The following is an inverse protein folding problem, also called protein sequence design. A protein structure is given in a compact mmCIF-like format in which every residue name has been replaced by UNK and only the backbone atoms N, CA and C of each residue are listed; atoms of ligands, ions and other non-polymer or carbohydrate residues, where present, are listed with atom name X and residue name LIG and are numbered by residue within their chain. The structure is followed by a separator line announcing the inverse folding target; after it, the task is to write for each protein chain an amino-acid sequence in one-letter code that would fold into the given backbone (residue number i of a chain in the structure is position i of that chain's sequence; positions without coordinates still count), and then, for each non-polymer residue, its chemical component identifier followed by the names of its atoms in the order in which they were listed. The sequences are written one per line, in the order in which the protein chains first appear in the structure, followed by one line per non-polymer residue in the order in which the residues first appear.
data_IF_614270584582
#
_entry.id   IF_614270584582
#
_cell.length_a   1.000
_cell.length_b   1.000
_cell.length_c   1.000
_cell.angle_alpha   90.00
_cell.angle_beta   90.00
_cell.angle_gamma   90.00
#
_symmetry.space_group_name_H-M   'P 1'
#
loop_
_entity.id
_entity.type
_entity.pdbx_description
1 polymer ?
#
# COMPACT_ATOMS: atom_id res chain seq x y z
N UNK A 1 -0.01 -13.74 -18.38
CA UNK A 1 0.79 -12.75 -18.65
C UNK A 1 1.29 -11.89 -17.40
N UNK A 2 0.19 -11.27 -16.22
CA UNK A 2 0.91 -10.65 -15.33
C UNK A 2 2.15 -11.39 -14.46
N UNK A 3 1.30 -12.74 -13.85
CA UNK A 3 2.41 -13.66 -13.92
C UNK A 3 4.11 -13.38 -14.13
N UNK A 4 4.27 -13.76 -15.16
CA UNK A 4 5.42 -13.41 -16.35
C UNK A 4 5.98 -12.28 -16.43
N UNK A 5 5.18 -10.84 -16.56
CA UNK A 5 5.56 -9.81 -16.31
C UNK A 5 6.29 -9.31 -14.84
N UNK A 6 6.10 -9.94 -13.84
CA UNK A 6 6.10 -9.26 -12.09
C UNK A 6 6.79 -10.65 -11.72
N UNK A 7 7.36 -11.78 -12.76
CA UNK A 7 8.45 -12.77 -12.33
C UNK A 7 9.77 -12.55 -11.75
N UNK A 8 10.59 -11.54 -13.14
CA UNK A 8 11.66 -11.30 -13.12
C UNK A 8 11.99 -10.07 -12.13
N UNK A 9 11.03 -9.58 -11.68
CA UNK A 9 10.68 -8.60 -10.53
C UNK A 9 10.90 -9.16 -9.17
N UNK A 10 10.35 -10.06 -8.98
CA UNK A 10 10.20 -11.54 -7.80
C UNK A 10 11.97 -11.60 -7.59
N UNK A 11 12.52 -12.11 -8.84
CA UNK A 11 13.44 -13.09 -8.16
C UNK A 11 14.50 -11.97 -8.07
N UNK A 12 14.86 -10.84 -8.43
CA UNK A 12 15.70 -9.57 -8.77
C UNK A 12 15.51 -9.84 -6.89
N UNK A 13 14.15 -8.99 -6.77
CA UNK A 13 13.92 -8.50 -5.65
C UNK A 13 14.20 -9.69 -4.21
N UNK A 14 13.99 -11.30 -4.44
CA UNK A 14 14.71 -12.26 -3.60
C UNK A 14 16.38 -11.88 -3.42
N UNK A 15 16.71 -11.80 -4.83
CA UNK A 15 18.39 -11.48 -4.67
C UNK A 15 19.04 -10.49 -3.68
N UNK A 16 18.09 -9.31 -4.48
CA UNK A 16 18.61 -8.26 -3.40
C UNK A 16 18.21 -8.43 -1.82
N UNK A 17 17.03 -9.32 -1.53
CA UNK A 17 16.61 -8.56 -0.10
C UNK A 17 17.74 -9.58 0.89
N UNK A 18 19.14 -9.95 0.50
CA UNK A 18 20.31 -10.11 1.27
C UNK A 18 20.98 -8.95 1.65
N UNK A 19 20.89 -7.85 0.52
CA UNK A 19 21.72 -6.83 0.74
C UNK A 19 20.90 -5.72 1.59
N UNK A 20 19.85 -5.87 0.60
CA UNK A 20 18.67 -4.46 1.60
C UNK A 20 18.69 -4.75 2.97
N UNK A 21 18.46 -6.17 3.56
CA UNK A 21 18.49 -6.65 4.90
C UNK A 21 19.71 -6.20 5.75
N UNK A 22 21.41 -6.42 5.14
CA UNK A 22 22.56 -5.73 5.71
C UNK A 22 22.28 -4.10 5.71
N UNK A 23 21.74 -3.26 4.44
CA UNK A 23 21.68 -2.00 4.24
C UNK A 23 20.73 -1.52 5.08
N UNK A 24 19.52 -2.07 5.90
CA UNK A 24 18.40 -2.08 7.08
C UNK A 24 19.30 -1.73 8.23
N UNK A 25 19.85 -3.05 8.67
CA UNK A 25 20.00 -3.31 10.07
C UNK A 25 21.57 -1.83 10.18
N UNK A 26 22.16 -1.73 9.57
CA UNK A 26 22.96 -0.64 9.17
C UNK A 26 22.58 1.11 9.60
N UNK A 27 21.78 1.31 8.15
CA UNK A 27 20.97 2.58 8.55
C UNK A 27 20.13 2.61 9.71
N UNK A 28 19.31 1.64 10.46
CA UNK A 28 18.71 2.03 11.66
C UNK A 28 19.38 1.99 12.21
N UNK A 29 20.41 1.56 12.48
CA UNK A 29 20.99 1.95 13.89
C UNK A 29 22.04 3.39 13.94
N UNK A 30 22.63 3.26 12.77
CA UNK A 30 23.33 4.73 12.57
C UNK A 30 22.54 5.65 12.66
N UNK A 31 21.01 5.91 11.88
CA UNK A 31 20.14 6.65 11.83
C UNK A 31 19.00 7.04 12.85
N UNK A 32 18.82 6.08 14.33
CA UNK A 32 17.68 6.15 15.15
C UNK A 32 18.86 5.77 16.33
N UNK A 33 19.20 5.03 16.35
CA UNK A 33 19.90 4.30 17.71
C UNK A 33 21.47 5.05 18.04
N UNK A 34 21.90 5.12 16.61
CA UNK A 34 23.43 5.56 17.33
C UNK A 34 23.57 6.50 17.64
N UNK A 35 22.80 7.88 17.16
CA UNK A 35 22.56 9.24 17.49
C UNK A 35 21.96 9.58 18.69
N UNK A 36 21.01 8.34 19.46
CA UNK A 36 20.46 8.66 20.40
C UNK A 36 21.58 8.19 21.91
N UNK A 37 22.58 7.03 21.25
CA UNK A 37 23.47 6.51 22.51
C UNK A 37 24.71 7.64 22.63
N UNK A 38 24.74 8.66 21.61
CA UNK A 38 25.67 9.51 21.60
C UNK A 38 25.58 10.45 22.91
N UNK A 39 24.49 11.17 22.97
CA UNK A 39 24.12 11.81 24.23
C UNK A 39 24.19 11.30 25.67
N UNK A 40 24.45 10.03 25.53
CA UNK A 40 25.64 9.26 26.69
C UNK A 40 26.71 9.22 26.63
N UNK A 41 27.53 9.40 25.78
CA UNK A 41 28.90 9.24 25.41
C UNK A 41 29.58 9.98 26.83
N UNK A 42 29.13 11.12 27.67
CA UNK A 42 29.42 11.52 28.91
C UNK A 42 29.10 10.84 29.83
N UNK A 43 29.01 9.82 30.16
CA UNK A 43 28.57 9.37 31.26
C UNK A 43 29.58 8.35 31.79
N UNK A 44 29.62 8.74 33.47
CA UNK A 44 31.28 8.43 33.57
C UNK A 44 31.11 6.62 34.13
N UNK A 45 29.93 5.64 33.59
CA UNK A 45 29.99 4.72 33.67
C UNK A 45 29.24 3.21 32.26
N UNK A 46 29.22 4.21 31.80
CA UNK A 46 28.26 3.43 30.24
C UNK A 46 29.21 3.34 29.30
N UNK A 47 29.99 2.59 28.96
CA UNK A 47 30.49 1.95 27.81
C UNK A 47 30.05 2.12 26.31
N UNK A 48 29.37 3.21 26.15
CA UNK A 48 29.06 3.51 24.45
C UNK A 48 29.68 3.03 23.26
N UNK A 49 31.03 2.96 23.25
CA UNK A 49 32.16 2.58 22.55
C UNK A 49 31.65 0.86 22.41
N UNK A 50 31.79 0.47 23.44
CA UNK A 50 31.77 -1.40 23.50
C UNK A 50 30.40 -1.40 22.64
N UNK A 51 29.30 -0.50 23.26
CA UNK A 51 27.99 -0.85 23.04
C UNK A 51 27.58 -0.88 21.01
N UNK A 52 28.58 0.02 20.60
CA UNK A 52 28.61 0.35 18.82
C UNK A 52 29.32 -0.75 18.84
N UNK A 53 30.74 -1.07 19.28
CA UNK A 53 31.57 -2.71 18.55
C UNK A 53 30.87 -3.57 18.73
N UNK A 54 29.62 -4.08 19.77
CA UNK A 54 28.75 -4.91 19.85
C UNK A 54 27.96 -5.27 18.54
N UNK A 55 27.26 -3.78 18.06
CA UNK A 55 26.30 -3.83 17.33
C UNK A 55 27.11 -4.40 16.22
N UNK A 56 28.25 -3.80 15.62
CA UNK A 56 28.91 -4.19 14.55
C UNK A 56 29.48 -4.88 14.53
N UNK A 57 29.84 -5.90 15.54
CA UNK A 57 29.81 -7.39 15.49
C UNK A 57 28.82 -8.48 15.10
N UNK A 58 27.57 -8.00 15.55
CA UNK A 58 26.79 -8.38 15.10
C UNK A 58 26.04 -8.53 13.62
N UNK A 59 26.41 -7.15 13.15
CA UNK A 59 26.27 -6.73 11.94
C UNK A 59 26.94 -7.89 10.72
N UNK A 60 28.48 -8.00 11.55
CA UNK A 60 29.34 -8.66 10.83
C UNK A 60 28.95 -9.93 11.02
N UNK A 61 28.75 -10.54 11.52
CA UNK A 61 27.73 -12.01 11.71
C UNK A 61 26.69 -12.27 10.55
N UNK A 62 26.08 -11.58 10.92
CA UNK A 62 24.78 -11.65 10.07
C UNK A 62 24.82 -11.35 8.82
N UNK A 63 25.95 -10.41 7.90
CA UNK A 63 26.33 -10.34 6.86
C UNK A 63 26.95 -11.58 6.47
N UNK A 64 27.82 -11.72 7.36
CA UNK A 64 28.73 -13.34 7.22
C UNK A 64 27.60 -14.05 6.71
N UNK A 65 26.20 -14.67 7.43
CA UNK A 65 25.55 -16.16 7.60
C UNK A 65 24.65 -15.18 6.20
N UNK A 66 24.15 -13.87 6.07
CA UNK A 66 23.22 -14.14 4.89
C UNK A 66 24.04 -14.52 3.36
N UNK A 67 25.67 -13.87 3.05
CA UNK A 67 26.32 -14.63 2.24
C UNK A 67 26.47 -15.88 1.90
N UNK A 68 26.51 -16.44 2.84
CA UNK A 68 26.33 -17.83 2.78
C UNK A 68 25.17 -18.45 2.45
N UNK A 69 23.84 -18.14 2.95
CA UNK A 69 22.57 -18.13 2.57
C UNK A 69 22.54 -17.80 0.94
N UNK A 70 22.73 -16.66 0.45
CA UNK A 70 23.11 -16.35 -1.04
C UNK A 70 24.17 -17.21 -1.63
N UNK A 71 24.68 -17.47 -1.00
CA UNK A 71 25.99 -18.45 -2.25
C UNK A 71 25.07 -19.70 -2.63
N UNK A 72 24.16 -20.43 -1.72
CA UNK A 72 23.51 -21.55 -1.54
C UNK A 72 21.85 -21.61 -1.84
N UNK A 73 21.97 -20.08 -2.57
CA UNK A 73 20.34 -19.94 -2.76
C UNK A 73 20.43 -20.31 -4.54
N UNK A 74 19.15 -21.03 -4.99
CA UNK A 74 18.91 -21.55 -6.27
C UNK A 74 19.13 -20.35 -7.33
N UNK A 75 19.64 -20.44 -8.53
CA UNK A 75 19.71 -19.67 -9.68
C UNK A 75 18.60 -19.66 -10.25
N UNK A 76 17.48 -19.09 -9.69
CA UNK A 76 15.88 -18.92 -10.64
C UNK A 76 16.16 -18.31 -11.66
N UNK A 77 17.46 -17.34 -12.71
CA UNK A 77 17.62 -16.31 -13.48
C UNK A 77 17.73 -17.31 -14.55
N UNK A 78 18.77 -18.56 -14.16
CA UNK A 78 19.08 -19.34 -15.75
C UNK A 78 18.48 -20.58 -15.49
N UNK A 79 17.41 -20.96 -14.33
CA UNK A 79 17.25 -22.45 -13.68
C UNK A 79 16.01 -22.34 -13.31
N UNK A 80 14.89 -22.23 -13.68
CA UNK A 80 13.76 -21.58 -12.88
C UNK A 80 12.81 -22.80 -12.46
N UNK A 81 13.20 -23.45 -11.76
CA UNK A 81 12.55 -24.88 -11.50
C UNK A 81 10.76 -24.64 -11.07
N UNK A 82 11.01 -23.50 -10.41
CA UNK A 82 9.58 -23.18 -9.78
C UNK A 82 8.71 -22.81 -11.27
N UNK A 83 8.98 -21.98 -11.90
CA UNK A 83 8.24 -21.97 -13.22
C UNK A 83 7.90 -22.94 -14.43
N UNK A 84 8.92 -24.04 -14.18
CA UNK A 84 8.49 -25.29 -14.90
C UNK A 84 7.88 -26.72 -14.02
N UNK A 85 7.50 -26.14 -12.33
CA UNK A 85 6.48 -27.35 -11.72
C UNK A 85 5.37 -26.53 -12.15
N UNK A 86 5.11 -24.93 -11.39
CA UNK A 86 3.85 -24.58 -12.15
C UNK A 86 3.13 -24.86 -13.36
N UNK A 87 4.20 -25.06 -14.52
CA UNK A 87 3.95 -24.51 -16.18
C UNK A 87 3.32 -26.28 -16.43
N UNK A 88 3.89 -27.12 -15.80
CA UNK A 88 3.64 -28.49 -16.18
C UNK A 88 2.23 -28.64 -14.87
N UNK A 89 2.29 -28.28 -13.64
CA UNK A 89 0.86 -28.55 -13.00
C UNK A 89 -0.48 -27.92 -13.49
N UNK A 90 -0.14 -26.93 -14.28
CA UNK A 90 -1.31 -26.17 -15.08
C UNK A 90 -1.48 -26.71 -16.27
N UNK A 91 -0.48 -27.78 -16.71
CA UNK A 91 -1.27 -28.93 -17.97
C UNK A 91 -2.44 -28.90 -18.60
N UNK A 92 -3.07 -28.78 -19.62
CA UNK A 92 -4.26 -28.74 -19.76
C UNK A 92 -5.31 -28.03 -18.72
N UNK A 93 -4.77 -27.73 -17.62
CA UNK A 93 -5.86 -27.51 -16.91
C UNK A 93 -5.81 -25.84 -16.69
N UNK A 94 -5.71 -24.68 -17.90
CA UNK A 94 -5.48 -23.80 -18.51
C UNK A 94 -7.34 -23.85 -19.03
N UNK A 95 -7.62 -22.42 -18.49
CA UNK A 95 -9.44 -22.29 -19.82
C UNK A 95 -9.06 -21.49 -20.89
N UNK A 96 -9.90 -21.59 -21.96
CA UNK A 96 -9.97 -20.95 -23.08
C UNK A 96 -10.08 -19.27 -23.09
N UNK A 97 -8.92 -18.31 -23.24
CA UNK A 97 -9.34 -16.74 -23.33
C UNK A 97 -10.55 -16.60 -23.94
N UNK A 98 -11.15 -15.28 -23.42
CA UNK A 98 -11.95 -14.51 -24.24
C UNK A 98 -11.39 -13.84 -25.56
N UNK A 99 -12.24 -14.41 -26.87
CA UNK A 99 -12.14 -13.40 -27.63
C UNK A 99 -11.68 -11.80 -27.81
N UNK A 100 -11.18 -11.06 -28.07
CA UNK A 100 -11.01 -9.68 -28.66
C UNK A 100 -12.56 -8.82 -28.44
N UNK A 101 -13.16 -9.73 -28.61
CA UNK A 101 -14.79 -8.82 -29.30
C UNK A 101 -15.43 -8.90 -27.79
N UNK A 102 -15.31 -10.12 -26.78
CA UNK A 102 -15.75 -9.92 -25.83
C UNK A 102 -15.22 -9.24 -24.49
N UNK A 103 -13.59 -9.76 -24.82
CA UNK A 103 -12.66 -8.56 -23.83
C UNK A 103 -13.27 -7.43 -24.26
N UNK A 104 -13.40 -6.40 -25.18
CA UNK A 104 -13.85 -4.96 -25.27
C UNK A 104 -15.43 -5.35 -24.89
N UNK A 105 -16.41 -6.26 -24.68
CA UNK A 105 -17.69 -6.09 -23.98
C UNK A 105 -17.23 -5.81 -22.67
N UNK A 106 -16.70 -6.76 -21.99
CA UNK A 106 -16.01 -7.20 -20.74
C UNK A 106 -15.69 -5.41 -20.21
N UNK A 107 -14.54 -5.17 -20.82
CA UNK A 107 -13.91 -3.52 -20.44
C UNK A 107 -14.88 -2.85 -20.68
N UNK A 108 -15.98 -2.21 -21.18
CA UNK A 108 -16.79 -1.80 -21.58
C UNK A 108 -17.84 -1.96 -20.06
N UNK A 109 -18.77 -2.93 -19.78
CA UNK A 109 -19.15 -3.21 -18.71
C UNK A 109 -18.59 -2.54 -17.10
N UNK A 110 -16.81 -3.35 -17.39
CA UNK A 110 -16.10 -3.06 -16.18
C UNK A 110 -16.06 -1.43 -16.18
N UNK A 111 -16.22 -0.37 -16.89
CA UNK A 111 -15.78 1.13 -16.93
C UNK A 111 -17.21 1.55 -16.23
N UNK A 112 -18.62 0.49 -16.17
CA UNK A 112 -19.89 1.15 -15.72
C UNK A 112 -19.76 0.46 -14.22
N UNK A 113 -19.60 -0.56 -13.78
CA UNK A 113 -19.33 -1.24 -12.74
C UNK A 113 -18.49 -0.67 -11.75
N UNK A 114 -17.46 -0.32 -12.54
CA UNK A 114 -16.26 0.45 -11.32
C UNK A 114 -16.23 1.83 -10.82
N UNK A 115 -17.28 2.70 -11.87
CA UNK A 115 -17.61 4.13 -11.54
C UNK A 115 -18.76 3.96 -10.58
N UNK A 116 -19.35 2.56 -10.44
CA UNK A 116 -20.18 2.62 -9.74
C UNK A 116 -19.60 1.47 -8.00
N UNK A 117 -18.44 1.59 -7.62
CA UNK A 117 -17.91 0.33 -7.00
C UNK A 117 -18.41 -1.10 -6.94
N UNK A 118 -19.38 -1.57 -7.90
CA UNK A 118 -19.66 -2.55 -8.11
C UNK A 118 -18.58 -4.18 -8.32
N UNK A 119 -18.23 -4.79 -7.06
CA UNK A 119 -16.96 -5.81 -7.22
C UNK A 119 -17.18 -6.74 -8.42
N UNK A 120 -16.03 -7.42 -9.25
CA UNK A 120 -14.78 -7.34 -8.10
C UNK A 120 -13.88 -6.46 -9.14
N UNK A 121 -12.42 -6.37 -8.51
CA UNK A 121 -11.75 -5.51 -9.67
C UNK A 121 -11.99 -3.74 -9.61
N UNK A 122 -12.63 -2.81 -8.72
CA UNK A 122 -12.96 -1.42 -8.86
C UNK A 122 -11.95 -1.25 -7.70
N UNK A 123 -11.11 -1.68 -6.94
CA UNK A 123 -10.09 -0.53 -6.47
C UNK A 123 -8.77 -1.12 -7.25
N UNK A 124 -9.10 -1.60 -8.74
CA UNK A 124 -7.37 -1.10 -9.37
C UNK A 124 -7.94 -0.33 -10.47
N UNK A 125 -8.62 0.76 -10.48
CA UNK A 125 -8.98 1.52 -11.32
C UNK A 125 -7.69 2.44 -11.66
N UNK A 126 -7.43 2.63 -10.12
CA UNK A 126 -6.99 3.90 -9.99
C UNK A 126 -5.44 3.90 -9.68
N UNK A 127 -5.14 2.63 -9.79
CA UNK A 127 -3.69 1.99 -8.98
C UNK A 127 -2.99 1.51 -10.73
N UNK A 128 -3.95 1.24 -11.61
CA UNK A 128 -3.34 0.01 -13.05
C UNK A 128 -3.35 1.39 -14.20
N UNK A 129 -3.74 2.34 -14.20
CA UNK A 129 -4.51 2.99 -15.62
C UNK A 129 -3.18 3.49 -16.52
N UNK A 130 -2.04 3.18 -16.01
CA UNK A 130 -0.58 3.20 -16.93
C UNK A 130 -0.67 1.85 -17.81
N UNK A 131 -0.93 0.63 -17.02
CA UNK A 131 -1.09 -0.95 -17.57
C UNK A 131 -1.81 -1.47 -18.44
N UNK A 132 -2.94 -0.45 -18.77
CA UNK A 132 -4.15 -0.60 -20.05
C UNK A 132 -4.37 -1.56 -19.61
N UNK A 133 -5.94 -1.48 -20.30
CA UNK A 133 -7.19 -1.97 -20.26
C UNK A 133 -7.48 -3.36 -19.36
N UNK A 134 -6.58 -4.00 -20.07
CA UNK A 134 -6.42 -5.96 -18.95
C UNK A 134 -6.13 -5.80 -18.33
N UNK A 135 -4.97 -4.66 -17.18
CA UNK A 135 -4.94 -4.92 -16.27
C UNK A 135 -5.42 -4.26 -15.45
N UNK A 136 -6.47 -3.27 -15.56
CA UNK A 136 -7.50 -2.27 -14.71
C UNK A 136 -8.40 -3.71 -14.43
N UNK A 137 -8.86 -4.33 -16.00
CA UNK A 137 -10.17 -4.94 -15.48
C UNK A 137 -9.90 -6.79 -15.18
N UNK A 138 -8.31 -7.33 -14.77
CA UNK A 138 -7.73 -8.01 -14.65
C UNK A 138 -8.82 -8.64 -13.67
N UNK A 139 -9.15 -8.61 -12.65
CA UNK A 139 -10.22 -9.29 -11.86
C UNK A 139 -11.78 -9.36 -12.44
N UNK A 140 -12.36 -8.94 -13.35
CA UNK A 140 -13.68 -8.42 -14.04
C UNK A 140 -13.18 -9.82 -14.75
N UNK A 141 -12.44 -9.84 -15.68
CA UNK A 141 -12.59 -10.59 -16.37
C UNK A 141 -11.97 -12.17 -15.89
N UNK A 142 -11.23 -12.36 -15.13
CA UNK A 142 -11.28 -13.67 -14.31
C UNK A 142 -12.57 -14.07 -13.90
N UNK A 143 -13.55 -12.90 -13.46
CA UNK A 143 -14.71 -13.34 -12.67
C UNK A 143 -15.61 -13.58 -13.92
N UNK A 144 -15.80 -13.14 -14.76
CA UNK A 144 -16.56 -13.59 -16.12
C UNK A 144 -16.30 -15.27 -16.69
N UNK A 145 -14.98 -15.15 -16.60
CA UNK A 145 -14.51 -16.73 -16.88
C UNK A 145 -14.99 -17.49 -15.84
N UNK A 146 -15.17 -17.30 -15.15
CA UNK A 146 -15.34 -18.48 -13.69
C UNK A 146 -17.11 -18.58 -13.80
N UNK A 147 -17.40 -17.77 -13.92
CA UNK A 147 -19.22 -17.37 -14.41
C UNK A 147 -19.67 -18.13 -15.59
N UNK A 148 -18.85 -18.09 -16.64
CA UNK A 148 -18.89 -18.58 -18.49
C UNK A 148 -18.64 -20.19 -17.98
N UNK A 149 -17.66 -20.32 -17.50
CA UNK A 149 -17.31 -21.92 -17.45
C UNK A 149 -17.78 -23.09 -16.39
N UNK A 150 -18.52 -21.85 -15.29
CA UNK A 150 -19.59 -22.66 -14.48
C UNK A 150 -20.82 -23.05 -15.00
N UNK A 151 -21.42 -21.85 -15.81
CA UNK A 151 -23.03 -21.83 -16.34
C UNK A 151 -22.58 -23.03 -17.49
N UNK A 152 -21.62 -23.18 -18.09
CA UNK A 152 -21.45 -24.17 -19.20
C UNK A 152 -21.28 -25.68 -18.85
N UNK A 153 -20.23 -25.84 -17.63
CA UNK A 153 -20.31 -27.08 -17.19
C UNK A 153 -20.74 -27.32 -15.87
N UNK A 154 -21.32 -26.67 -15.87
CA UNK A 154 -22.53 -27.33 -14.37
C UNK A 154 -22.11 -27.48 -13.46
N UNK A 155 -20.99 -27.39 -13.04
CA UNK A 155 -19.62 -28.27 -11.84
C UNK A 155 -20.16 -27.28 -10.61
N UNK A 156 -19.68 -27.55 -9.65
CA UNK A 156 -19.37 -26.84 -8.27
C UNK A 156 -18.15 -26.22 -8.53
N UNK A 157 -17.85 -24.75 -7.89
CA UNK A 157 -16.70 -24.30 -8.10
C UNK A 157 -16.10 -23.83 -7.02
N UNK A 158 -14.95 -24.41 -6.69
CA UNK A 158 -14.27 -23.45 -5.73
C UNK A 158 -13.08 -22.28 -6.15
N UNK A 159 -13.30 -21.16 -5.41
CA UNK A 159 -12.29 -20.03 -5.90
C UNK A 159 -11.28 -20.09 -5.24
N UNK A 160 -9.94 -19.77 -5.57
CA UNK A 160 -9.02 -19.56 -3.90
C UNK A 160 -8.12 -18.23 -4.11
N UNK A 161 -8.19 -17.14 -3.64
CA UNK A 161 -7.21 -16.14 -4.13
C UNK A 161 -6.93 -15.56 -2.48
N UNK A 162 -5.89 -14.68 -2.92
CA UNK A 162 -5.14 -14.11 -1.59
C UNK A 162 -5.48 -13.00 -1.79
N UNK A 163 -6.56 -12.00 -2.79
CA UNK A 163 -7.03 -10.95 -3.17
C UNK A 163 -7.45 -10.40 -1.44
N UNK A 164 -7.43 -9.29 -1.13
CA UNK A 164 -7.80 -8.76 0.35
C UNK A 164 -8.83 -7.73 0.43
N UNK A 165 -8.68 -6.76 -1.00
CA UNK A 165 -9.14 -5.62 -1.21
C UNK A 165 -10.91 -6.01 -0.48
N UNK A 166 -11.40 -4.20 -0.73
CA UNK A 166 -12.30 -4.88 0.05
C UNK A 166 -13.59 -5.00 -1.40
N UNK A 167 -13.27 -5.05 -2.87
CA UNK A 167 -13.83 -5.68 -3.55
C UNK A 167 -14.37 -6.88 -4.08
N UNK A 168 -13.25 -7.72 -3.20
CA UNK A 168 -13.77 -9.03 -2.87
C UNK A 168 -14.04 -9.46 -1.76
N UNK A 169 -13.65 -8.74 -0.62
CA UNK A 169 -14.27 -9.12 0.92
C UNK A 169 -14.64 -7.92 1.67
N UNK A 170 -15.95 -8.54 2.64
CA UNK A 170 -16.48 -7.47 3.46
C UNK A 170 -15.15 -7.48 4.82
N UNK A 171 -14.81 -6.57 4.85
CA UNK A 171 -13.84 -5.97 5.88
C UNK A 171 -14.66 -5.05 7.22
N UNK A 172 -14.68 -5.66 8.36
CA UNK A 172 -14.86 -4.87 9.67
C UNK A 172 -13.61 -4.98 10.73
N UNK A 173 -13.22 -3.57 10.73
CA UNK A 173 -12.47 -3.19 11.59
C UNK A 173 -10.88 -3.74 11.30
N UNK A 174 -11.07 -4.09 9.78
CA UNK A 174 -9.14 -4.26 9.32
C UNK A 174 -9.36 -6.13 9.35
N UNK A 175 -10.55 -6.69 9.74
CA UNK A 175 -10.64 -8.25 9.43
C UNK A 175 -11.81 -8.24 8.31
N UNK A 176 -11.00 -9.31 7.66
CA UNK A 176 -11.36 -9.84 6.43
C UNK A 176 -13.08 -11.12 7.32
N UNK A 177 -14.02 -10.82 7.25
CA UNK A 177 -14.95 -11.43 7.36
C UNK A 177 -15.76 -12.75 6.76
N UNK A 178 -15.85 -12.06 5.47
CA UNK A 178 -16.28 -13.23 4.55
C UNK A 178 -16.34 -12.44 2.66
N UNK A 179 -16.63 -13.31 2.26
CA UNK A 179 -16.58 -12.69 0.57
C UNK A 179 -17.94 -11.83 0.31
N UNK A 180 -17.37 -10.80 -0.96
CA UNK A 180 -18.73 -9.66 -0.95
C UNK A 180 -20.00 -10.37 -1.35
N UNK A 181 -20.76 -10.57 -0.37
CA UNK A 181 -22.30 -10.60 -0.62
C UNK A 181 -22.86 -10.63 -1.98
N UNK A 182 -22.54 -9.42 -2.92
CA UNK A 182 -23.01 -9.62 -4.18
C UNK A 182 -21.94 -10.44 -5.47
N UNK A 183 -21.00 -10.45 -5.08
CA UNK A 183 -20.18 -11.62 -5.65
C UNK A 183 -20.95 -13.51 -5.88
N UNK A 184 -21.37 -13.38 -4.46
CA UNK A 184 -21.98 -14.75 -3.81
C UNK A 184 -23.46 -14.49 -4.84
N UNK A 185 -24.22 -13.89 -5.21
CA UNK A 185 -25.33 -13.48 -5.76
C UNK A 185 -25.32 -13.51 -7.05
N UNK A 186 -24.63 -12.68 -7.43
CA UNK A 186 -24.37 -12.62 -8.97
C UNK A 186 -23.75 -13.69 -9.48
N UNK A 187 -23.09 -15.00 -8.54
CA UNK A 187 -22.72 -15.49 -9.36
C UNK A 187 -24.09 -16.79 -9.27
N UNK A 188 -24.44 -17.11 -8.46
CA UNK A 188 -25.83 -18.21 -7.73
C UNK A 188 -26.86 -17.52 -9.27
N UNK A 189 -27.25 -16.21 -9.25
CA UNK A 189 -28.32 -15.35 -10.12
C UNK A 189 -27.48 -16.12 -12.00
N UNK A 190 -26.63 -16.15 -11.91
CA UNK A 190 -26.23 -16.53 -13.21
C UNK A 190 -26.04 -17.84 -13.30
N UNK A 191 -25.50 -18.56 -12.44
CA UNK A 191 -25.33 -20.00 -12.68
C UNK A 191 -26.41 -20.73 -12.22
N UNK A 192 -26.79 -20.88 -10.72
CA UNK A 192 -27.76 -21.51 -10.25
C UNK A 192 -27.06 -22.36 -9.30
N UNK A 193 -26.02 -22.35 -9.03
CA UNK A 193 -24.64 -22.99 -8.14
C UNK A 193 -24.17 -21.53 -7.25
N UNK A 194 -24.00 -22.08 -5.96
CA UNK A 194 -23.46 -21.67 -4.86
C UNK A 194 -21.66 -21.54 -4.69
N UNK A 195 -20.90 -20.46 -4.83
CA UNK A 195 -19.80 -20.43 -5.18
C UNK A 195 -19.07 -20.41 -3.50
N UNK A 196 -17.56 -21.10 -3.36
CA UNK A 196 -17.42 -21.33 -2.39
C UNK A 196 -15.90 -20.16 -2.62
N UNK A 197 -15.32 -19.27 -1.94
CA UNK A 197 -14.41 -18.45 -2.08
C UNK A 197 -13.70 -18.71 -0.69
N UNK A 198 -12.32 -18.71 -0.92
CA UNK A 198 -11.84 -19.07 0.14
C UNK A 198 -9.84 -18.28 0.13
N UNK A 199 -9.60 -18.46 0.87
CA UNK A 199 -7.90 -17.59 0.99
C UNK A 199 -7.17 -18.78 1.13
N UNK A 200 -6.03 -19.03 0.40
CA UNK A 200 -5.13 -20.31 0.55
C UNK A 200 -5.08 -21.00 1.57
N UNK A 201 -4.78 -20.44 3.01
CA UNK A 201 -4.74 -21.11 3.71
C UNK A 201 -5.73 -21.96 4.58
N UNK A 202 -6.92 -20.90 4.49
CA UNK A 202 -8.15 -21.84 4.89
C UNK A 202 -8.67 -23.10 3.83
N UNK A 203 -8.58 -22.75 2.39
CA UNK A 203 -8.33 -23.91 1.64
C UNK A 203 -7.70 -24.83 1.93
N UNK A 204 -6.45 -24.50 2.53
CA UNK A 204 -5.65 -26.02 2.72
C UNK A 204 -6.44 -26.92 4.46
N UNK A 205 -6.36 -25.85 5.56
CA UNK A 205 -6.87 -26.38 6.24
C UNK A 205 -8.37 -27.58 6.20
N UNK A 206 -9.24 -26.81 5.14
CA UNK A 206 -10.64 -27.67 4.81
C UNK A 206 -9.98 -28.66 3.98
N UNK A 207 -9.48 -28.87 3.28
CA UNK A 207 -8.92 -30.20 2.36
C UNK A 207 -8.32 -30.99 3.30
N UNK A 208 -7.67 -30.56 4.30
CA UNK A 208 -7.21 -31.74 5.54
C UNK A 208 -8.62 -31.69 6.32
N UNK A 209 -8.90 -31.38 6.39
CA UNK A 209 -10.06 -31.70 7.74
C UNK A 209 -10.88 -32.47 6.93
N UNK A 210 -11.30 -32.21 6.04
CA UNK A 210 -12.23 -33.34 5.04
C UNK A 210 -11.44 -34.13 4.47
N UNK A 211 -10.68 -34.45 4.90
CA UNK A 211 -9.65 -35.76 4.41
C UNK A 211 -9.20 -35.80 2.74
N UNK A 212 -9.04 -34.78 2.27
CA UNK A 212 -9.06 -34.55 0.49
C UNK A 212 -7.32 -34.16 0.25
N UNK A 213 -6.72 -34.08 1.41
CA UNK A 213 -5.07 -33.55 0.90
C UNK A 213 -4.67 -33.83 2.51
N UNK A 214 -5.14 -35.34 3.21
CA UNK A 214 -4.50 -35.47 4.53
C UNK A 214 -3.19 -36.25 5.03
N UNK A 215 -2.41 -35.99 3.99
CA UNK A 215 -1.22 -35.84 3.99
C UNK A 215 -0.25 -34.41 3.95
N UNK A 216 -0.95 -33.32 4.35
CA UNK A 216 -0.50 -31.90 4.24
C UNK A 216 -0.31 -31.51 5.57
N UNK A 217 1.29 -31.35 5.90
CA UNK A 217 1.47 -31.10 6.92
C UNK A 217 0.89 -29.79 7.85
N UNK A 218 0.79 -29.73 9.08
CA UNK A 218 0.31 -28.54 9.57
C UNK A 218 1.61 -27.27 9.43
N UNK A 219 2.54 -27.73 9.35
CA UNK A 219 3.95 -26.04 9.16
C UNK A 219 3.67 -25.99 8.13
N UNK A 220 2.94 -26.53 6.86
CA UNK A 220 2.66 -26.23 5.58
C UNK A 220 1.52 -24.68 5.41
N UNK A 221 0.06 -25.45 6.53
CA UNK A 221 -0.84 -24.94 6.59
C UNK A 221 -0.22 -23.62 7.03
N UNK A 222 0.34 -23.42 8.44
CA UNK A 222 0.78 -22.16 9.19
C UNK A 222 2.02 -21.32 8.43
N UNK A 223 2.98 -21.77 7.42
CA UNK A 223 3.67 -21.35 6.76
C UNK A 223 2.66 -19.93 6.17
N UNK A 224 1.81 -20.61 5.14
CA UNK A 224 1.21 -19.96 4.14
C UNK A 224 -0.08 -19.08 4.72
N UNK A 225 -0.28 -19.16 6.48
CA UNK A 225 -1.02 -18.18 6.74
C UNK A 225 -0.50 -16.96 7.58
N UNK A 226 1.20 -17.59 7.98
CA UNK A 226 2.11 -16.53 8.12
C UNK A 226 2.10 -15.30 7.30
N UNK A 227 2.53 -15.71 6.05
CA UNK A 227 2.67 -14.93 5.20
C UNK A 227 1.09 -14.38 4.81
N UNK A 228 0.26 -15.00 4.93
CA UNK A 228 -1.03 -13.93 4.82
C UNK A 228 -1.44 -12.79 6.08
N UNK A 229 -1.20 -13.02 7.33
CA UNK A 229 -1.03 -12.73 8.51
C UNK A 229 -0.13 -11.53 8.27
N UNK A 230 1.19 -11.75 7.67
CA UNK A 230 1.75 -10.73 7.69
C UNK A 230 1.67 -9.24 6.88
N UNK A 231 1.28 -10.15 5.54
CA UNK A 231 0.73 -9.12 4.77
C UNK A 231 -0.57 -8.07 5.47
N UNK A 232 -1.02 -8.47 6.25
CA UNK A 232 -2.26 -8.25 6.62
C UNK A 232 -2.02 -6.91 7.84
N UNK A 233 -0.95 -7.51 8.80
CA UNK A 233 -0.62 -6.32 9.62
C UNK A 233 -0.01 -5.37 8.73
N UNK A 234 1.01 -5.52 7.92
CA UNK A 234 1.38 -4.12 7.05
C UNK A 234 0.30 -3.44 6.46
N UNK A 235 -0.87 -4.10 5.88
CA UNK A 235 -1.89 -2.85 5.61
C UNK A 235 -2.31 -2.21 6.81
N UNK A 236 -2.51 -3.29 7.97
CA UNK A 236 -3.42 -2.74 8.73
C UNK A 236 -2.89 -1.09 9.32
N UNK A 237 -1.58 -1.67 10.01
CA UNK A 237 -0.53 -0.27 9.67
C UNK A 237 -0.29 0.58 9.19
N UNK A 238 -0.18 0.59 8.07
CA UNK A 238 -0.21 1.79 6.78
C UNK A 238 -1.74 2.15 7.12
N UNK A 239 -2.98 1.51 6.93
CA UNK A 239 -3.17 2.17 7.06
C UNK A 239 -4.13 3.13 8.41
N UNK A 240 -3.45 2.63 9.78
CA UNK A 240 -3.36 3.06 11.03
C UNK A 240 -2.44 4.48 11.00
N UNK A 241 -1.19 4.72 10.01
CA UNK A 241 -0.38 5.47 10.03
C UNK A 241 -0.91 6.57 8.76
N UNK A 242 -2.17 5.97 8.01
CA UNK A 242 -2.69 7.36 7.17
C UNK A 242 -3.61 7.62 7.72
N UNK A 243 -4.22 7.04 8.62
CA UNK A 243 -5.42 7.39 9.35
C UNK A 243 -5.12 8.25 10.88
N UNK A 244 -3.90 7.77 11.39
CA UNK A 244 -3.35 8.76 12.24
C UNK A 244 -2.90 10.76 11.25
N UNK A 245 -2.39 10.53 9.82
CA UNK A 245 -1.98 11.46 9.49
C UNK A 245 -2.93 12.18 8.69
N UNK A 246 -3.70 11.44 8.79
CA UNK A 246 -5.02 12.41 8.40
C UNK A 246 -6.13 12.71 9.57
N UNK A 247 -6.21 12.58 10.43
CA UNK A 247 -6.25 12.81 11.95
C UNK A 247 -5.80 13.81 12.50
N UNK A 248 -4.65 13.59 12.25
CA UNK A 248 -3.68 15.18 12.95
C UNK A 248 -3.66 16.26 11.57
N UNK A 249 -4.04 16.06 10.82
CA UNK A 249 -3.87 17.07 9.41
C UNK A 249 -5.59 17.38 9.50
N UNK A 250 -6.65 16.55 9.74
CA UNK A 250 -7.78 16.89 10.28
C UNK A 250 -7.81 17.85 11.78
N UNK A 251 -7.36 17.64 12.45
CA UNK A 251 -6.84 18.66 14.07
C UNK A 251 -6.01 19.82 13.91
N UNK A 252 -5.24 19.52 13.05
CA UNK A 252 -4.56 20.91 12.61
C UNK A 252 -5.40 21.76 11.94
N UNK A 253 -6.36 21.55 10.85
CA UNK A 253 -7.70 22.38 10.11
C UNK A 253 -8.92 22.90 11.21
N UNK A 254 -9.09 21.93 12.28
CA UNK A 254 -9.49 22.37 13.12
C UNK A 254 -9.22 23.13 14.18
N UNK A 255 -8.24 23.53 14.28
CA UNK A 255 -7.17 24.48 15.22
C UNK A 255 -7.36 25.62 14.76
N UNK A 256 -6.73 25.40 13.21
CA UNK A 256 -6.95 26.58 12.57
C UNK A 256 -7.77 26.94 12.00
N UNK A 257 -9.09 26.63 12.01
CA UNK A 257 -10.14 26.93 11.86
C UNK A 257 -11.06 27.72 13.32
N UNK A 258 -10.41 26.84 14.49
CA UNK A 258 -10.85 27.82 15.56
C UNK A 258 -10.47 28.82 16.11
N UNK A 259 -8.99 29.13 15.55
CA UNK A 259 -8.65 30.30 15.76
C UNK A 259 -9.22 31.35 14.70
N UNK A 260 -10.48 32.12 14.98
CA UNK A 260 -11.09 33.22 14.81
C UNK A 260 -9.51 34.57 14.87
N UNK A 261 -8.87 34.21 14.09
CA UNK A 261 -8.41 35.80 14.18
C UNK A 261 -8.76 36.72 13.48
N UNK A 262 -9.33 37.88 14.18
CA UNK A 262 -9.65 38.88 14.16
C UNK A 262 -8.83 39.64 13.25
N UNK A 263 -8.92 40.06 11.90
CA UNK A 263 -7.86 41.15 11.30
C UNK A 263 -7.79 42.52 11.96
N UNK A 264 -6.63 42.46 12.70
CA UNK A 264 -5.99 43.46 13.56
C UNK A 264 -6.50 44.51 12.12
N UNK A 265 -6.89 45.37 12.26
CA UNK A 265 -7.22 46.63 11.46
C UNK A 265 -6.06 47.72 12.12
N UNK A 266 -5.22 48.09 10.67
CA UNK A 266 -3.84 48.94 11.44
C UNK A 266 -4.66 50.65 11.90
N UNK A 267 -6.08 50.57 11.35
CA UNK A 267 -6.58 52.00 11.50
C UNK A 267 -6.90 52.19 13.02
N UNK A 268 -7.03 51.04 13.79
CA UNK A 268 -7.69 51.48 14.92
C UNK A 268 -6.74 51.36 16.54
N UNK A 269 -5.57 50.52 15.67
CA UNK A 269 -4.06 51.14 16.61
C UNK A 269 -3.80 52.11 16.56
N UNK A 270 -4.19 53.11 15.57
CA UNK A 270 -3.29 54.50 15.73
C UNK A 270 -4.47 55.21 16.25
N UNK A 271 -5.56 54.99 16.35
CA UNK A 271 -6.98 56.07 16.75
C UNK A 271 -6.68 55.79 18.56
N UNK A 272 -5.96 54.86 19.31
CA UNK A 272 -6.19 54.57 20.54
C UNK A 272 -4.54 55.56 21.41
N UNK A 273 -4.14 55.77 20.59
CA UNK A 273 -2.64 56.47 20.95
C UNK A 273 -2.81 58.03 20.58
N UNK A 274 -3.05 59.41 21.83
CA UNK A 274 -2.91 60.65 21.24
C UNK A 274 -1.25 60.70 21.26
N UNK A 275 -0.59 60.02 20.24
CA UNK A 275 0.82 60.71 20.46
C UNK A 275 0.62 61.91 19.20
N UNK A 276 1.01 63.29 19.98
CA UNK A 276 1.10 64.56 18.96
C UNK A 276 2.04 64.76 18.53
N UNK A 277 1.68 65.06 16.54
CA UNK A 277 2.42 64.91 15.54
C UNK A 277 3.80 66.05 15.62
N UNK A 278 4.30 66.16 16.22
CA UNK A 278 5.46 66.89 16.44
C UNK A 278 6.83 65.75 17.13
N UNK A 279 6.54 64.62 17.56
CA UNK A 279 7.45 63.71 18.40
C UNK A 279 8.03 62.57 16.92
N UNK A 280 6.98 62.58 15.69
CA UNK A 280 7.24 61.73 14.70
C UNK A 280 7.98 61.61 13.41
N UNK A 281 7.98 63.35 13.28
CA UNK A 281 9.14 63.93 12.07
C UNK A 281 10.45 63.74 12.44
N UNK A 282 11.20 63.94 14.39
CA UNK A 282 12.24 64.10 14.20
C UNK A 282 12.78 62.68 14.40
N UNK A 283 11.98 61.31 14.80
CA UNK A 283 12.32 60.22 14.73
C UNK A 283 12.65 59.57 13.86
N UNK A 284 11.89 60.13 12.02
CA UNK A 284 11.63 59.23 11.05
C UNK A 284 13.20 60.08 10.18
N UNK A 285 13.89 61.44 10.67
CA UNK A 285 14.94 61.76 10.03
C UNK A 285 15.91 60.97 10.18
N UNK A 286 16.66 59.96 11.12
CA UNK A 286 17.18 59.57 11.32
C UNK A 286 17.32 58.09 11.01
N UNK A 287 18.27 57.40 10.93
CA UNK A 287 18.39 55.66 9.84
C UNK A 287 17.20 55.34 9.01
N UNK A 288 18.16 55.31 7.52
CA UNK A 288 17.50 54.41 6.60
C UNK A 288 17.43 53.15 7.22
N UNK A 289 16.73 52.42 6.77
CA UNK A 289 16.16 51.07 6.69
C UNK A 289 15.08 50.68 5.96
N UNK A 290 15.18 50.27 4.21
CA UNK A 290 14.14 49.61 3.37
C UNK A 290 13.80 48.75 4.12
N UNK A 291 12.23 48.29 4.26
CA UNK A 291 11.66 47.13 4.71
C UNK A 291 11.56 45.98 3.49
N UNK A 292 12.07 45.13 3.83
CA UNK A 292 11.83 43.75 2.85
C UNK A 292 10.10 43.34 2.77
N UNK A 293 10.02 43.54 1.32
CA UNK A 293 8.34 43.02 1.54
C UNK A 293 8.07 41.48 1.35
N UNK A 294 7.60 40.99 2.45
CA UNK A 294 7.17 39.43 2.22
C UNK A 294 6.24 38.95 0.82
N UNK A 295 5.71 39.56 0.12
CA UNK A 295 5.40 38.83 -1.28
C UNK A 295 6.98 38.53 -2.41
N UNK A 296 8.23 39.11 -2.19
CA UNK A 296 8.92 38.79 -2.75
C UNK A 296 9.86 37.16 -2.38
N UNK A 297 9.43 36.75 -0.98
CA UNK A 297 9.56 35.16 -0.85
C UNK A 297 8.79 34.06 -0.93
N UNK A 298 7.20 34.64 -0.90
CA UNK A 298 6.52 33.57 -1.74
C UNK A 298 6.22 33.26 -2.64
N UNK A 299 6.78 33.70 -3.93
CA UNK A 299 6.48 33.98 -5.26
C UNK A 299 7.79 32.77 -5.63
N UNK A 300 8.51 32.41 -5.03
CA UNK A 300 10.17 31.64 -5.09
C UNK A 300 9.71 30.44 -4.70
N UNK A 301 8.47 29.65 -4.21
CA UNK A 301 8.35 28.69 -3.82
C UNK A 301 6.68 27.88 -4.21
N UNK A 302 6.61 28.66 -5.52
CA UNK A 302 5.08 28.32 -6.46
C UNK A 302 5.24 27.22 -7.69
N UNK A 303 4.90 26.24 -7.75
CA UNK A 303 4.71 25.48 -8.53
C UNK A 303 4.37 23.73 -7.49
N UNK A 304 3.32 23.60 -7.54
CA UNK A 304 2.16 23.03 -8.32
C UNK A 304 1.05 22.61 -7.30
N UNK A 305 -0.14 23.40 -6.97
CA UNK A 305 -1.27 23.30 -6.21
C UNK A 305 -2.54 23.15 -7.18
N UNK A 306 -2.00 22.58 -8.97
CA UNK A 306 -2.61 22.91 -9.72
C UNK A 306 -3.30 21.57 -9.98
N UNK A 307 -4.69 21.60 -9.12
CA UNK A 307 -5.62 20.06 -9.28
C UNK A 307 -6.80 19.72 -7.77
N UNK A 308 -6.91 20.94 -7.38
CA UNK A 308 -7.75 20.76 -6.14
C UNK A 308 -9.07 21.69 -6.82
N UNK A 309 -8.97 22.84 -7.20
CA UNK A 309 -9.66 23.92 -7.33
C UNK A 309 -10.67 23.44 -9.13
N UNK A 310 -10.36 22.46 -9.31
CA UNK A 310 -11.00 22.24 -10.92
C UNK A 310 -11.98 20.79 -10.70
N UNK A 311 -12.01 20.33 -9.41
CA UNK A 311 -12.71 18.99 -9.12
C UNK A 311 -13.74 19.31 -8.63
N UNK A 312 -14.01 20.72 -7.56
CA UNK A 312 -14.76 21.06 -7.16
C UNK A 312 -15.83 22.08 -7.68
N UNK A 313 -15.97 22.20 -8.97
CA UNK A 313 -17.16 22.77 -10.07
C UNK A 313 -17.72 21.74 -10.57
N UNK A 314 -18.03 20.61 -10.76
CA UNK A 314 -18.77 19.18 -11.34
C UNK A 314 -19.47 18.77 -10.73
N UNK A 315 -20.73 19.53 -10.31
CA UNK A 315 -22.27 19.45 -9.73
C UNK A 315 -22.90 20.83 -9.29
N UNK A 316 -23.21 21.35 -10.51
CA UNK A 316 -24.50 21.14 -10.92
C UNK A 316 -25.19 20.64 -12.51
#
# INVERSE_FOLDING_TARGET
MEYHENRLGVIEGIEKSYDDINSLLIENFDKNLQKQLNHYKRHPSILIDEIIKTHDNFVENVSNELEKQKANHPDFKTEDTVLNEITELFDDCVGEEFSKDELTKIYSEGKERYANEIPPGYKDENTKQKKGLRNIYGDLVIWKELLNYTKNKKNPLIFITDDRKEDWWTIDKGKTIRPREELIKEFFDFTGIRILIYNADQFLTYAKERGLLPEIKDETIEEVKDIRVSDEKYYTNLSDILNSQSLASKSISDMLSAQTYKPINISDMLSSQAITSKSISDMLSAQTYKPINISDMLSSQAITSKSISDMLSAQT
#
